data_IF_316656231097
#
_entry.id   IF_316656231097
#
_cell.length_a   1.000
_cell.length_b   1.000
_cell.length_c   1.000
_cell.angle_alpha   90.00
_cell.angle_beta   90.00
_cell.angle_gamma   90.00
#
_symmetry.space_group_name_H-M   'P 1'
#
loop_
_entity.id
_entity.type
_entity.pdbx_description
1 polymer ?
#
# COMPACT_ATOMS: atom_id res chain seq x y z
N UNK A 1 10.82 -8.74 3.99
CA UNK A 1 10.30 -8.89 5.29
C UNK A 1 10.78 -9.69 6.16
N UNK A 2 11.82 -10.29 6.49
CA UNK A 2 12.58 -10.97 7.19
C UNK A 2 13.67 -9.74 7.45
N UNK A 3 14.19 -8.82 6.95
CA UNK A 3 14.86 -8.06 7.39
C UNK A 3 14.25 -7.05 8.68
N UNK A 4 12.71 -7.02 8.38
CA UNK A 4 11.85 -5.62 8.68
C UNK A 4 11.35 -6.80 10.49
N UNK A 5 11.35 -7.67 10.00
CA UNK A 5 11.32 -9.07 11.13
C UNK A 5 12.14 -9.28 12.50
N UNK A 6 13.49 -9.66 11.43
CA UNK A 6 14.36 -9.46 12.24
C UNK A 6 14.59 -8.29 13.28
N UNK A 7 14.48 -6.52 12.88
CA UNK A 7 14.82 -5.63 13.07
C UNK A 7 13.66 -5.43 14.46
N UNK A 8 12.58 -6.10 13.93
CA UNK A 8 11.21 -5.72 14.91
C UNK A 8 11.52 -6.71 16.45
N UNK A 9 11.88 -8.16 15.89
CA UNK A 9 12.09 -9.22 16.81
C UNK A 9 12.98 -8.94 17.83
N UNK A 10 13.73 -8.11 17.70
CA UNK A 10 15.07 -7.68 18.49
C UNK A 10 14.94 -6.54 19.36
N UNK A 11 14.39 -5.40 18.57
CA UNK A 11 14.01 -4.44 19.54
C UNK A 11 12.74 -4.09 20.13
N UNK A 12 11.38 -4.88 19.60
CA UNK A 12 10.30 -5.12 20.10
C UNK A 12 9.91 -6.56 20.55
N UNK A 13 9.18 -7.38 19.36
CA UNK A 13 8.55 -8.56 19.78
C UNK A 13 9.59 -9.42 20.59
N UNK A 14 10.59 -9.72 20.52
CA UNK A 14 11.09 -10.41 21.66
C UNK A 14 10.96 -10.32 23.13
N UNK A 15 10.71 -9.02 23.14
CA UNK A 15 10.50 -8.51 24.75
C UNK A 15 8.94 -8.57 25.49
N UNK A 16 7.71 -7.99 24.19
CA UNK A 16 6.63 -8.59 23.86
C UNK A 16 5.76 -10.27 24.27
N UNK A 17 6.87 -10.98 23.51
CA UNK A 17 6.39 -12.24 23.65
C UNK A 17 7.10 -13.10 24.68
N UNK A 18 8.49 -12.61 25.68
CA UNK A 18 9.22 -12.72 26.46
C UNK A 18 8.33 -12.81 27.87
N UNK A 19 7.77 -11.60 27.62
CA UNK A 19 7.31 -11.09 28.48
C UNK A 19 5.14 -11.99 28.82
N UNK A 20 4.57 -12.02 27.63
CA UNK A 20 3.15 -12.73 27.90
C UNK A 20 3.79 -14.21 27.52
N UNK A 21 4.00 -14.95 27.10
CA UNK A 21 4.57 -16.34 26.90
C UNK A 21 6.09 -16.66 27.61
N UNK A 22 6.41 -16.06 28.76
CA UNK A 22 7.50 -17.08 28.93
C UNK A 22 7.91 -18.31 28.77
N UNK A 23 9.04 -18.62 28.75
CA UNK A 23 9.69 -20.15 28.40
C UNK A 23 9.52 -21.17 29.84
N UNK A 24 8.71 -22.14 29.61
CA UNK A 24 9.10 -22.81 30.72
C UNK A 24 10.32 -23.34 31.06
N UNK A 25 10.93 -23.77 32.41
CA UNK A 25 12.24 -23.75 32.85
C UNK A 25 12.23 -25.69 32.05
N UNK A 26 13.33 -25.52 31.84
CA UNK A 26 13.84 -27.02 30.98
C UNK A 26 13.61 -28.34 32.28
N UNK A 27 13.40 -29.11 31.82
CA UNK A 27 12.78 -29.94 33.01
C UNK A 27 13.89 -30.45 33.30
N UNK A 28 15.38 -30.87 32.78
CA UNK A 28 16.26 -31.19 33.42
C UNK A 28 16.79 -29.97 34.50
N UNK A 29 16.36 -30.43 35.61
CA UNK A 29 17.40 -29.81 36.71
C UNK A 29 19.02 -30.64 36.78
N UNK A 30 19.60 -29.57 36.27
CA UNK A 30 21.32 -29.91 36.38
C UNK A 30 21.30 -30.25 38.18
N UNK A 31 21.58 -31.03 38.53
CA UNK A 31 21.39 -32.26 39.67
C UNK A 31 22.38 -31.44 40.18
N UNK A 32 22.05 -30.16 41.06
CA UNK A 32 22.47 -29.04 42.57
C UNK A 32 21.65 -28.02 43.40
N UNK A 33 20.32 -28.37 43.01
CA UNK A 33 19.89 -27.76 44.11
C UNK A 33 19.34 -26.10 43.92
N UNK A 34 19.97 -25.33 43.18
CA UNK A 34 20.18 -23.80 43.16
C UNK A 34 20.48 -23.61 41.35
N UNK A 35 19.24 -24.18 40.70
CA UNK A 35 19.13 -23.57 39.71
C UNK A 35 18.58 -21.62 39.75
N UNK A 36 19.39 -20.81 39.83
CA UNK A 36 18.87 -19.49 38.74
C UNK A 36 19.46 -19.86 37.76
N UNK A 37 18.05 -20.23 36.70
CA UNK A 37 18.50 -20.49 35.46
C UNK A 37 19.13 -18.89 34.57
N UNK A 38 20.51 -19.11 33.92
CA UNK A 38 20.66 -17.84 33.35
C UNK A 38 20.51 -18.12 31.99
N UNK A 39 20.59 -16.50 31.43
CA UNK A 39 20.09 -16.36 29.83
C UNK A 39 21.30 -17.40 29.26
N UNK A 40 22.34 -17.48 29.62
CA UNK A 40 23.01 -18.57 29.21
C UNK A 40 22.37 -20.06 29.04
N UNK A 41 22.15 -20.14 30.02
CA UNK A 41 21.27 -21.75 29.71
C UNK A 41 19.86 -21.86 28.91
N UNK A 42 19.05 -20.83 29.37
CA UNK A 42 17.96 -20.76 28.36
C UNK A 42 18.82 -20.60 26.93
N UNK A 43 19.92 -20.03 26.67
CA UNK A 43 20.26 -19.98 25.03
C UNK A 43 20.79 -21.24 24.56
N UNK A 44 21.03 -21.94 25.36
CA UNK A 44 22.11 -23.46 24.95
C UNK A 44 20.89 -24.41 24.66
N UNK A 45 19.85 -24.16 26.10
CA UNK A 45 18.66 -24.88 25.73
C UNK A 45 17.68 -24.73 24.63
N UNK A 46 17.81 -23.54 23.58
CA UNK A 46 16.82 -22.95 22.96
C UNK A 46 17.00 -24.05 21.70
N UNK A 47 15.71 -24.52 20.93
CA UNK A 47 15.83 -25.48 19.73
C UNK A 47 15.67 -24.45 18.67
N UNK A 48 16.04 -23.08 18.70
CA UNK A 48 16.06 -21.80 18.07
C UNK A 48 16.98 -21.15 18.13
N UNK A 49 18.37 -21.19 17.09
CA UNK A 49 19.52 -20.30 16.82
C UNK A 49 19.41 -19.43 15.54
N UNK A 50 20.05 -17.86 16.34
CA UNK A 50 20.24 -16.76 15.60
C UNK A 50 21.04 -17.27 14.68
N UNK A 51 19.92 -17.00 12.99
CA UNK A 51 20.65 -16.79 11.70
C UNK A 51 20.22 -15.25 11.04
N UNK A 52 20.98 -14.59 10.54
CA UNK A 52 20.84 -13.26 10.24
C UNK A 52 19.92 -13.44 8.64
N UNK A 53 19.04 -12.58 8.70
CA UNK A 53 18.18 -12.66 7.50
C UNK A 53 18.53 -12.25 6.23
N UNK A 54 19.90 -11.25 6.52
CA UNK A 54 20.83 -11.23 5.07
C UNK A 54 22.33 -10.97 5.55
N UNK A 55 23.02 -11.46 4.74
CA UNK A 55 24.28 -10.89 4.36
C UNK A 55 25.19 -9.99 5.18
N UNK A 56 24.00 -8.26 4.72
CA UNK A 56 24.56 -7.28 4.74
C UNK A 56 24.36 -6.26 5.87
N UNK A 57 23.76 -6.73 6.74
CA UNK A 57 22.57 -6.22 7.79
C UNK A 57 22.05 -7.42 8.83
N UNK A 58 22.47 -7.10 10.22
CA UNK A 58 22.05 -8.39 10.72
C UNK A 58 21.68 -7.03 12.38
N UNK A 59 20.78 -8.23 12.91
CA UNK A 59 20.61 -7.15 14.35
C UNK A 59 20.58 -8.48 15.40
N UNK A 60 21.52 -8.52 16.26
CA UNK A 60 21.98 -9.79 17.38
C UNK A 60 20.78 -9.50 18.05
N UNK A 61 20.48 -10.51 18.62
CA UNK A 61 19.14 -10.96 19.48
C UNK A 61 19.42 -10.82 20.87
N UNK A 62 18.61 -10.07 21.54
CA UNK A 62 18.77 -9.94 23.03
C UNK A 62 18.92 -11.32 23.66
N UNK A 63 18.86 -11.74 25.51
CA UNK A 63 18.42 -12.72 25.62
C UNK A 63 16.72 -13.22 25.87
N UNK A 64 16.04 -12.22 25.57
CA UNK A 64 14.52 -12.05 25.20
C UNK A 64 14.10 -12.61 24.49
N UNK A 65 14.96 -13.11 23.28
CA UNK A 65 14.89 -14.14 22.03
C UNK A 65 14.84 -15.63 22.75
N UNK A 66 15.10 -15.65 23.98
CA UNK A 66 15.51 -16.95 23.82
C UNK A 66 14.62 -17.69 25.22
N UNK A 67 13.76 -16.54 25.68
CA UNK A 67 13.27 -16.67 26.93
C UNK A 67 11.71 -16.70 26.67
N UNK A 68 11.24 -16.54 25.49
CA UNK A 68 9.70 -17.00 25.33
C UNK A 68 9.66 -18.46 24.81
N UNK A 69 8.67 -18.64 24.86
CA UNK A 69 7.96 -20.40 24.50
C UNK A 69 7.76 -20.28 23.43
N UNK A 70 7.14 -19.47 22.38
CA UNK A 70 7.31 -19.22 21.25
C UNK A 70 8.50 -18.77 20.56
N UNK A 71 9.89 -19.51 20.24
CA UNK A 71 11.04 -18.74 19.38
C UNK A 71 10.50 -17.94 18.03
N UNK A 72 11.32 -17.44 17.43
CA UNK A 72 11.37 -16.60 16.24
C UNK A 72 10.40 -16.97 15.53
N UNK A 73 11.11 -18.78 15.21
CA UNK A 73 10.66 -19.70 13.90
C UNK A 73 9.03 -20.16 14.27
N UNK A 74 8.49 -19.94 15.48
CA UNK A 74 7.25 -20.16 15.60
C UNK A 74 6.32 -19.95 14.67
N UNK A 75 5.50 -20.13 13.75
CA UNK A 75 4.60 -19.48 12.90
C UNK A 75 3.42 -18.64 12.75
N UNK A 76 3.07 -18.87 14.23
CA UNK A 76 2.24 -18.03 15.12
C UNK A 76 2.59 -16.65 15.21
N UNK A 77 3.81 -16.97 15.86
CA UNK A 77 4.70 -15.41 16.42
C UNK A 77 5.27 -14.66 14.96
N UNK A 78 5.45 -15.74 13.94
CA UNK A 78 6.31 -14.98 12.38
C UNK A 78 4.98 -13.89 12.39
N UNK A 79 3.57 -14.99 12.40
CA UNK A 79 2.26 -14.21 12.08
C UNK A 79 1.78 -13.39 12.61
N UNK A 80 1.67 -13.12 13.28
CA UNK A 80 1.18 -11.93 13.94
C UNK A 80 1.95 -10.76 14.53
N UNK A 81 3.86 -10.92 14.54
CA UNK A 81 4.22 -10.09 14.17
C UNK A 81 4.42 -9.36 12.90
N UNK A 82 4.47 -10.21 12.00
CA UNK A 82 4.44 -9.91 10.35
C UNK A 82 2.89 -8.91 10.10
N UNK A 83 1.87 -9.02 10.78
CA UNK A 83 0.45 -8.56 10.42
C UNK A 83 0.84 -6.98 11.16
N UNK A 84 1.46 -7.16 12.29
CA UNK A 84 1.88 -5.74 13.42
C UNK A 84 2.49 -4.41 12.47
N UNK A 85 3.59 -5.40 11.85
CA UNK A 85 4.64 -4.70 11.48
C UNK A 85 3.95 -3.99 9.72
N UNK A 86 3.36 -4.95 9.27
CA UNK A 86 2.77 -4.63 8.16
C UNK A 86 1.49 -3.31 8.08
N UNK A 87 0.54 -3.14 9.50
CA UNK A 87 -0.23 -2.14 9.44
C UNK A 87 0.71 -1.06 10.21
N UNK A 88 0.93 -1.04 11.22
CA UNK A 88 1.98 -0.28 11.74
C UNK A 88 2.77 0.80 10.97
N UNK A 89 3.79 -0.04 10.43
CA UNK A 89 5.14 0.60 9.18
C UNK A 89 4.32 1.22 7.98
N UNK A 90 3.33 0.22 7.30
CA UNK A 90 2.36 0.46 6.60
C UNK A 90 1.43 2.04 6.29
N UNK A 91 0.72 1.79 7.38
CA UNK A 91 -0.07 2.99 8.44
C UNK A 91 1.23 4.03 8.74
N UNK A 92 2.19 3.75 9.10
CA UNK A 92 3.14 4.95 9.32
C UNK A 92 3.44 5.68 8.01
N UNK A 93 3.76 4.76 6.93
CA UNK A 93 4.54 5.74 5.43
C UNK A 93 3.18 6.31 5.01
N UNK A 94 2.03 5.53 4.87
CA UNK A 94 0.57 5.68 4.19
C UNK A 94 0.54 7.46 5.12
N UNK A 95 0.39 7.76 6.57
CA UNK A 95 0.66 9.42 7.04
C UNK A 95 1.63 10.10 6.32
N UNK A 96 2.98 9.65 6.83
CA UNK A 96 3.57 10.55 6.22
C UNK A 96 3.95 10.94 4.60
N UNK A 97 3.90 10.13 3.71
CA UNK A 97 4.08 10.30 2.56
C UNK A 97 2.66 11.07 2.18
N UNK A 98 1.16 10.73 2.39
CA UNK A 98 0.14 11.47 2.40
C UNK A 98 -0.19 12.93 2.99
N UNK A 99 0.66 13.11 4.10
CA UNK A 99 0.87 14.78 4.99
C UNK A 99 1.63 15.23 3.98
N UNK A 100 2.84 14.56 3.34
CA UNK A 100 4.31 15.27 2.97
C UNK A 100 3.63 15.89 1.49
N UNK A 101 2.72 15.14 0.79
CA UNK A 101 1.92 14.94 -0.46
C UNK A 101 1.26 16.52 -0.52
N UNK A 102 0.25 16.42 1.04
CA UNK A 102 -0.73 16.92 0.74
C UNK A 102 -0.02 18.91 1.17
N UNK A 103 0.62 18.61 2.03
CA UNK A 103 1.86 19.75 2.49
C UNK A 103 2.27 20.47 1.50
N UNK A 104 2.81 19.63 0.55
CA UNK A 104 3.81 20.19 -1.15
C UNK A 104 3.56 20.02 -2.06
N UNK A 105 2.59 19.39 -2.13
CA UNK A 105 2.21 18.78 -3.44
C UNK A 105 0.83 19.49 -3.57
N UNK A 106 -0.51 19.39 -2.96
CA UNK A 106 -1.94 18.63 -3.56
C UNK A 106 -2.11 20.32 -3.31
N UNK A 107 -2.91 20.70 -4.50
CA UNK A 107 -3.64 22.36 -4.84
C UNK A 107 -4.73 22.81 -3.51
N UNK A 108 -4.98 23.13 -2.69
CA UNK A 108 -5.84 23.36 -1.65
C UNK A 108 -6.81 23.85 -2.43
N UNK A 109 -6.70 24.90 -3.49
CA UNK A 109 -7.96 25.55 -4.45
C UNK A 109 -8.90 24.04 -4.57
N UNK A 110 -8.60 23.17 -4.69
CA UNK A 110 -9.81 21.78 -5.12
C UNK A 110 -10.81 21.38 -3.94
N UNK A 111 -10.80 22.44 -2.51
CA UNK A 111 -11.81 22.28 -1.65
C UNK A 111 -12.70 23.12 -2.13
N UNK A 112 -12.46 23.79 -3.23
CA UNK A 112 -14.22 24.80 -3.83
C UNK A 112 -14.38 24.04 -4.93
N UNK A 113 -14.00 22.44 -5.08
CA UNK A 113 -14.71 22.61 -6.29
C UNK A 113 -16.03 21.60 -5.79
N UNK A 114 -17.60 22.08 -6.74
CA UNK A 114 -18.39 21.51 -6.74
C UNK A 114 -18.85 19.90 -5.68
N UNK A 115 -18.07 19.16 -6.79
CA UNK A 115 -17.86 17.77 -6.18
C UNK A 115 -17.10 17.01 -5.28
N UNK A 116 -16.24 18.31 -4.14
CA UNK A 116 -15.62 18.13 -3.02
C UNK A 116 -16.73 17.46 -2.04
N UNK A 117 -16.46 16.57 -1.03
CA UNK A 117 -17.31 16.21 0.06
C UNK A 117 -17.21 16.72 1.27
N UNK A 118 -17.80 16.96 1.86
CA UNK A 118 -17.80 17.49 3.50
C UNK A 118 -17.46 17.17 4.35
N UNK A 119 -16.45 17.43 5.19
CA UNK A 119 -15.62 16.73 5.86
C UNK A 119 -14.25 15.18 5.33
N UNK A 120 -14.49 15.37 3.68
CA UNK A 120 -13.42 14.33 2.99
C UNK A 120 -12.64 14.08 3.25
N UNK A 121 -11.38 14.85 3.82
CA UNK A 121 -10.14 14.44 4.29
C UNK A 121 -10.48 13.13 6.01
N UNK A 122 -11.50 13.72 6.41
CA UNK A 122 -11.37 13.11 7.88
C UNK A 122 -12.48 11.43 7.61
N UNK A 123 -12.73 11.46 6.20
CA UNK A 123 -14.06 10.58 5.79
C UNK A 123 -12.65 9.74 5.34
N UNK A 124 -11.73 9.97 4.39
CA UNK A 124 -10.76 9.53 3.98
C UNK A 124 -10.06 8.81 4.63
N UNK A 125 -9.32 9.38 5.95
CA UNK A 125 -8.45 9.04 6.89
C UNK A 125 -9.21 7.60 7.38
N UNK A 126 -10.45 8.12 8.07
CA UNK A 126 -11.28 7.17 8.38
C UNK A 126 -11.72 6.12 7.59
N UNK A 127 -11.99 5.79 6.29
CA UNK A 127 -11.61 4.95 5.70
C UNK A 127 -10.76 4.31 5.44
N UNK A 128 -9.32 4.87 4.69
CA UNK A 128 -8.18 4.02 5.37
C UNK A 128 -7.68 3.20 6.77
N UNK A 129 -7.93 3.97 7.65
CA UNK A 129 -7.44 3.17 9.15
C UNK A 129 -8.63 2.25 9.09
N UNK A 130 -9.88 2.38 8.76
CA UNK A 130 -10.71 0.87 8.31
C UNK A 130 -9.76 -0.07 7.76
N UNK A 131 -9.60 0.24 6.76
CA UNK A 131 -9.00 -0.69 5.34
C UNK A 131 -7.81 -1.73 5.69
N UNK A 132 -6.30 -0.62 6.91
CA UNK A 132 -5.50 -1.35 6.89
C UNK A 132 -4.94 -2.35 7.28
N UNK A 133 -5.80 -2.58 8.85
CA UNK A 133 -5.64 -3.52 9.33
C UNK A 133 -5.94 -5.01 8.53
N UNK A 134 -7.47 -5.15 8.05
CA UNK A 134 -7.86 -6.00 7.22
C UNK A 134 -7.14 -6.47 6.15
N UNK A 135 -6.38 -5.72 5.29
CA UNK A 135 -5.75 -5.63 4.05
C UNK A 135 -4.27 -5.91 4.66
N UNK A 136 -3.66 -5.60 5.88
CA UNK A 136 -2.53 -6.22 6.60
C UNK A 136 -2.89 -7.92 6.84
N UNK A 137 -4.29 -8.22 7.57
CA UNK A 137 -4.10 -9.42 7.77
C UNK A 137 -4.46 -10.47 6.79
N UNK A 138 -5.24 -9.84 5.47
CA UNK A 138 -5.03 -11.10 4.31
C UNK A 138 -3.72 -10.80 3.68
N UNK A 139 -2.67 -10.29 3.55
CA UNK A 139 -1.32 -9.73 2.95
C UNK A 139 -0.50 -10.82 3.73
N UNK A 140 -0.63 -10.69 5.09
CA UNK A 140 0.25 -11.17 6.24
C UNK A 140 1.01 -13.04 5.60
N UNK A 141 -0.03 -13.56 5.27
CA UNK A 141 0.36 -14.94 4.76
C UNK A 141 1.39 -15.07 3.94
N UNK A 142 1.45 -13.90 2.69
CA UNK A 142 2.38 -13.65 1.53
C UNK A 142 3.65 -13.90 2.21
N UNK A 143 3.59 -12.65 3.05
CA UNK A 143 5.08 -12.47 3.83
C UNK A 143 5.72 -13.60 4.59
N UNK A 144 4.41 -14.06 5.02
CA UNK A 144 5.11 -15.52 6.22
C UNK A 144 5.44 -16.70 4.97
N UNK A 145 5.07 -16.89 4.06
CA UNK A 145 5.40 -17.59 2.90
C UNK A 145 6.58 -17.47 2.64
N UNK A 146 6.97 -15.78 2.56
CA UNK A 146 8.58 -15.37 2.14
C UNK A 146 9.36 -15.42 3.33
N UNK A 147 9.35 -15.26 4.00
CA UNK A 147 10.36 -15.49 5.68
C UNK A 147 10.26 -16.72 5.58
N UNK A 148 9.58 -17.50 5.52
CA UNK A 148 9.65 -18.76 5.13
C UNK A 148 10.61 -19.77 4.37
N UNK A 149 10.96 -19.02 3.68
CA UNK A 149 11.53 -19.46 1.79
C UNK A 149 10.87 -20.06 0.97
N UNK A 150 9.99 -19.87 0.88
CA UNK A 150 8.73 -20.32 -0.35
C UNK A 150 8.66 -19.59 -1.27
N UNK A 151 9.55 -17.80 -1.35
CA UNK A 151 9.49 -17.27 -2.53
C UNK A 151 10.61 -17.55 -3.13
N UNK A 152 10.98 -16.70 -4.10
CA UNK A 152 12.52 -16.78 -4.78
C UNK A 152 13.19 -15.36 -4.68
N UNK A 153 13.17 -14.43 -3.57
CA UNK A 153 13.64 -13.92 -3.33
C UNK A 153 15.48 -13.77 -3.02
N UNK A 154 16.33 -13.22 -3.32
CA UNK A 154 18.02 -13.77 -3.74
C UNK A 154 18.68 -12.37 -2.78
N UNK A 155 19.51 -12.26 -2.11
CA UNK A 155 19.84 -11.60 -1.31
C UNK A 155 21.21 -10.66 -1.39
N UNK A 156 22.02 -11.33 -2.27
CA UNK A 156 23.19 -10.68 -2.70
C UNK A 156 23.24 -10.67 -4.70
N UNK A 157 23.27 -9.53 -5.24
CA UNK A 157 23.67 -9.33 -6.44
C UNK A 157 24.35 -10.32 -7.22
N UNK A 158 24.75 -11.21 -6.62
CA UNK A 158 25.91 -11.95 -7.42
C UNK A 158 24.90 -13.62 -7.68
N UNK A 159 23.81 -13.33 -6.87
CA UNK A 159 22.75 -14.42 -6.57
C UNK A 159 22.17 -14.30 -7.52
N UNK A 160 21.75 -13.16 -8.53
CA UNK A 160 20.50 -12.77 -9.85
C UNK A 160 21.29 -14.16 -10.88
N UNK A 161 19.91 -14.29 -11.41
CA UNK A 161 19.93 -15.44 -12.17
C UNK A 161 21.35 -15.33 -13.41
N UNK A 162 21.46 -14.09 -14.03
CA UNK A 162 21.73 -14.02 -15.28
C UNK A 162 22.37 -12.28 -14.76
N UNK A 163 23.28 -11.81 -15.46
CA UNK A 163 24.54 -10.22 -14.99
C UNK A 163 23.11 -9.42 -15.37
N UNK A 164 22.79 -9.30 -15.96
CA UNK A 164 21.74 -8.18 -16.49
C UNK A 164 20.39 -7.66 -15.91
N UNK A 165 20.12 -9.24 -14.66
CA UNK A 165 19.26 -9.06 -14.23
C UNK A 165 18.72 -8.57 -12.98
N UNK A 166 19.70 -7.78 -12.16
CA UNK A 166 19.37 -7.06 -11.43
C UNK A 166 19.30 -6.02 -11.74
N UNK A 167 19.58 -5.45 -13.29
CA UNK A 167 18.74 -4.00 -13.71
C UNK A 167 17.68 -4.35 -14.30
N UNK A 168 16.90 -5.51 -15.00
CA UNK A 168 15.74 -5.63 -15.73
C UNK A 168 14.55 -6.06 -15.21
N UNK A 169 15.04 -6.50 -13.59
CA UNK A 169 14.19 -6.75 -12.24
C UNK A 169 13.13 -5.43 -12.20
N UNK A 170 13.76 -4.45 -12.55
CA UNK A 170 13.09 -3.18 -12.33
C UNK A 170 11.73 -2.75 -12.93
N UNK A 171 11.77 -2.65 -14.64
CA UNK A 171 11.29 -2.53 -15.36
C UNK A 171 10.38 -3.62 -15.79
N UNK A 172 10.65 -5.03 -15.73
CA UNK A 172 10.11 -6.13 -15.65
C UNK A 172 8.99 -6.14 -14.17
N UNK A 173 9.64 -5.69 -13.15
CA UNK A 173 7.88 -5.86 -12.01
C UNK A 173 7.50 -4.50 -12.37
N UNK A 174 7.88 -3.29 -12.95
CA UNK A 174 6.62 -2.75 -13.55
C UNK A 174 5.91 -2.41 -14.17
N UNK A 175 6.65 -3.58 -15.36
CA UNK A 175 5.14 -4.14 -16.15
C UNK A 175 4.41 -4.97 -16.37
N UNK A 176 5.03 -5.94 -14.96
CA UNK A 176 3.83 -7.34 -14.62
C UNK A 176 2.90 -6.37 -13.67
N UNK A 177 3.64 -6.05 -13.03
CA UNK A 177 2.32 -5.41 -11.82
C UNK A 177 1.52 -4.18 -12.54
N UNK A 178 1.34 -3.56 -13.58
CA UNK A 178 0.65 -2.75 -14.23
C UNK A 178 -0.40 -3.32 -14.96
N UNK A 179 0.40 -4.40 -15.70
CA UNK A 179 -0.64 -5.47 -17.00
C UNK A 179 -1.78 -5.78 -15.22
N UNK A 180 -1.28 -6.82 -14.29
CA UNK A 180 -2.23 -7.15 -13.27
C UNK A 180 -2.85 -6.37 -12.24
N UNK A 181 -2.36 -5.43 -11.69
CA UNK A 181 -3.25 -4.33 -11.75
C UNK A 181 -4.53 -3.49 -12.89
N UNK A 182 -4.28 -3.66 -13.50
CA UNK A 182 -5.10 -3.09 -15.03
C UNK A 182 -6.01 -4.09 -15.06
N UNK A 183 -5.98 -5.37 -14.98
CA UNK A 183 -7.24 -5.85 -15.28
C UNK A 183 -7.96 -6.21 -13.88
N UNK A 184 -6.74 -6.37 -12.61
CA UNK A 184 -7.72 -6.17 -11.69
C UNK A 184 -8.38 -5.06 -11.04
N UNK A 185 -8.05 -3.90 -11.51
CA UNK A 185 -8.96 -2.68 -11.69
C UNK A 185 -10.02 -2.69 -12.38
N UNK A 186 -9.79 -2.93 -13.47
CA UNK A 186 -11.09 -2.88 -14.51
C UNK A 186 -12.09 -3.82 -14.70
N UNK A 187 -11.80 -5.35 -13.51
CA UNK A 187 -12.43 -5.83 -12.91
C UNK A 187 -13.29 -5.28 -11.32
N UNK A 188 -13.00 -4.89 -10.90
CA UNK A 188 -13.71 -4.10 -9.78
C UNK A 188 -14.71 -2.80 -10.58
N UNK A 189 -14.57 -2.52 -11.42
CA UNK A 189 -15.54 -1.83 -12.16
C UNK A 189 -16.99 -2.40 -13.15
N UNK A 190 -16.46 -4.08 -12.63
CA UNK A 190 -17.96 -5.11 -13.22
C UNK A 190 -18.82 -4.15 -12.09
N UNK A 191 -19.95 -3.99 -12.48
CA UNK A 191 -21.35 -3.34 -11.83
C UNK A 191 -21.61 -4.17 -10.18
N UNK A 192 -21.25 -5.25 -10.30
CA UNK A 192 -21.66 -6.33 -9.14
C UNK A 192 -20.66 -6.10 -7.85
N UNK A 193 -19.09 -6.30 -8.87
CA UNK A 193 -17.63 -6.22 -7.92
C UNK A 193 -17.50 -4.42 -7.36
N UNK A 194 -18.16 -3.31 -8.60
CA UNK A 194 -18.13 -1.91 -8.25
C UNK A 194 -19.19 -1.73 -7.14
N UNK A 195 -20.12 -1.80 -7.14
CA UNK A 195 -21.10 -1.15 -6.30
C UNK A 195 -20.69 -1.87 -4.84
N UNK A 196 -20.06 -3.14 -4.45
CA UNK A 196 -19.72 -3.69 -3.23
C UNK A 196 -18.42 -3.51 -3.04
N UNK A 197 -17.05 -3.40 -3.79
CA UNK A 197 -15.87 -2.97 -3.36
C UNK A 197 -15.40 -1.93 -3.98
N UNK A 198 -15.72 -0.98 -4.54
CA UNK A 198 -14.82 0.18 -5.12
C UNK A 198 -15.76 1.07 -5.09
N UNK A 199 -16.73 1.39 -5.15
CA UNK A 199 -17.62 2.26 -4.75
C UNK A 199 -17.19 3.30 -3.85
N UNK A 200 -16.97 2.56 -2.76
CA UNK A 200 -16.46 3.60 -1.78
C UNK A 200 -14.82 3.75 -1.61
N UNK A 201 -13.79 3.89 -2.84
CA UNK A 201 -13.30 4.79 -3.59
C UNK A 201 -13.54 6.04 -4.17
N UNK A 202 -14.35 4.95 -5.34
CA UNK A 202 -14.76 6.11 -6.18
C UNK A 202 -15.75 7.16 -5.70
N UNK A 203 -16.28 6.91 -4.78
CA UNK A 203 -16.87 8.32 -3.77
C UNK A 203 -16.70 9.25 -3.68
N UNK A 204 -14.65 9.43 -3.77
CA UNK A 204 -13.82 10.63 -3.30
C UNK A 204 -13.68 10.83 -5.43
N UNK A 205 -14.93 11.78 -5.74
CA UNK A 205 -14.29 12.34 -6.77
C UNK A 205 -13.42 13.21 -7.21
N UNK A 206 -13.10 13.83 -6.07
CA UNK A 206 -12.05 14.53 -6.28
C UNK A 206 -11.20 14.27 -4.99
N UNK A 207 -10.43 12.90 -5.29
CA UNK A 207 -9.56 12.59 -4.24
C UNK A 207 -8.57 13.31 -3.30
N UNK A 208 -8.39 13.54 -2.61
CA UNK A 208 -6.66 13.79 -1.97
C UNK A 208 -5.65 12.59 -1.27
N UNK A 209 -4.23 13.66 -1.44
CA UNK A 209 -3.45 12.10 -0.77
C UNK A 209 -3.76 11.75 0.16
N UNK A 210 -5.04 11.56 0.66
CA UNK A 210 -5.76 10.61 1.67
C UNK A 210 -6.69 9.68 0.75
N UNK A 211 -6.90 9.93 0.14
CA UNK A 211 -7.58 9.02 -0.71
C UNK A 211 -7.19 7.73 -1.51
N UNK A 212 -5.95 7.65 -1.03
CA UNK A 212 -4.58 6.86 -1.82
C UNK A 212 -4.80 5.45 -1.10
N UNK A 213 -5.09 5.18 0.21
CA UNK A 213 -5.34 4.08 0.71
C UNK A 213 -7.00 3.81 1.08
N UNK A 214 -7.71 5.08 0.95
CA UNK A 214 -9.50 4.91 1.57
C UNK A 214 -9.91 3.86 0.20
N UNK A 215 -10.16 2.88 0.46
CA UNK A 215 -10.42 1.33 -0.21
C UNK A 215 -11.49 0.98 0.63
N UNK A 216 -12.07 0.25 0.36
CA UNK A 216 -12.73 -0.90 0.36
C UNK A 216 -11.57 -1.94 1.17
N UNK A 217 -11.24 -2.72 2.00
CA UNK A 217 -10.24 -3.75 2.35
C UNK A 217 -9.77 -5.05 1.01
N UNK A 218 -10.45 -5.26 1.01
CA UNK A 218 -10.60 -6.54 -0.63
C UNK A 218 -9.98 -6.15 -1.67
N UNK A 219 -10.68 -4.44 -2.06
CA UNK A 219 -10.25 -3.86 -3.20
C UNK A 219 -8.52 -3.35 -3.10
N UNK A 220 -8.58 -2.73 -2.16
CA UNK A 220 -6.87 -2.18 -1.53
C UNK A 220 -5.91 -3.73 -2.19
N UNK A 221 -6.81 -4.89 -1.10
CA UNK A 221 -5.64 -5.92 -0.92
C UNK A 221 -6.02 -6.53 -2.51
N UNK A 222 -6.81 -6.60 -2.91
CA UNK A 222 -6.73 -7.40 -4.69
C UNK A 222 -5.62 -6.49 -5.73
N UNK A 223 -5.92 -4.87 -5.74
CA UNK A 223 -4.77 -4.66 -6.36
C UNK A 223 -3.75 -4.42 -5.46
N UNK A 224 -3.54 -4.32 -4.42
CA UNK A 224 -1.46 -5.18 -4.07
C UNK A 224 -1.27 -6.69 -4.53
N UNK A 225 -2.07 -7.45 -4.81
CA UNK A 225 -1.59 -8.71 -4.97
C UNK A 225 -0.73 -9.15 -5.51
N UNK A 226 -0.70 -8.21 -7.07
CA UNK A 226 0.60 -8.60 -8.52
C UNK A 226 1.92 -8.08 -7.39
N UNK A 227 1.98 -7.19 -6.78
CA UNK A 227 3.75 -6.68 -5.82
C UNK A 227 3.71 -7.88 -5.12
N UNK A 228 2.80 -8.95 -4.16
CA UNK A 228 3.04 -9.87 -3.81
C UNK A 228 3.06 -10.68 -4.11
N UNK A 229 2.85 -11.10 -5.53
CA UNK A 229 2.61 -12.48 -6.15
C UNK A 229 4.46 -12.75 -7.08
N UNK A 230 4.65 -11.29 -7.49
CA UNK A 230 5.67 -11.32 -8.12
C UNK A 230 6.91 -12.04 -7.58
N UNK A 231 7.59 -12.20 -6.27
CA UNK A 231 8.34 -12.44 -5.73
C UNK A 231 8.24 -14.09 -5.81
N UNK A 232 6.86 -14.71 -5.73
CA UNK A 232 7.08 -16.04 -6.23
C UNK A 232 6.79 -16.96 -7.57
N UNK A 233 6.70 -16.24 -8.29
CA UNK A 233 6.75 -16.43 -9.54
C UNK A 233 8.47 -16.04 -10.35
N UNK A 234 8.69 -14.86 -9.51
CA UNK A 234 10.10 -14.35 -10.37
C UNK A 234 11.22 -14.23 -9.56
N UNK A 235 12.64 -14.60 -9.13
CA UNK A 235 13.70 -13.87 -8.66
C UNK A 235 13.02 -12.20 -8.11
N UNK A 236 13.46 -12.06 -7.32
CA UNK A 236 13.28 -10.69 -6.79
C UNK A 236 14.49 -10.05 -5.63
N UNK A 237 15.41 -9.27 -6.03
CA UNK A 237 16.74 -9.07 -5.25
C UNK A 237 15.78 -8.30 -4.25
N UNK A 238 15.89 -8.69 -2.47
CA UNK A 238 16.01 -8.28 -0.97
C UNK A 238 15.43 -7.01 -1.04
N UNK A 239 17.00 -6.09 -1.22
CA UNK A 239 16.28 -4.70 -1.43
C UNK A 239 15.89 -4.11 -2.32
N UNK A 240 15.99 -4.48 -3.36
CA UNK A 240 14.84 -3.51 -4.43
C UNK A 240 13.48 -3.94 -4.36
N UNK A 241 13.09 -5.09 -3.81
CA UNK A 241 11.79 -5.58 -3.59
C UNK A 241 11.36 -5.13 -2.55
N UNK A 242 11.87 -3.84 -1.60
CA UNK A 242 11.77 -3.34 -0.66
C UNK A 242 11.94 -1.83 -1.24
N UNK A 243 12.37 -1.32 -2.11
CA UNK A 243 13.00 -0.23 -2.85
C UNK A 243 11.27 0.21 -3.42
N UNK A 244 10.81 -0.93 -4.50
CA UNK A 244 9.82 -1.41 -5.25
C UNK A 244 8.47 -0.94 -4.37
N UNK A 245 8.76 -1.75 -3.48
CA UNK A 245 7.28 -1.32 -2.35
C UNK A 245 7.00 0.04 -1.56
N UNK A 246 8.53 0.81 -1.10
CA UNK A 246 8.15 2.12 -1.25
C UNK A 246 7.80 2.68 -2.19
N UNK A 247 8.90 2.55 -3.61
CA UNK A 247 7.71 3.71 -4.52
C UNK A 247 6.74 3.08 -5.01
N UNK A 248 5.95 2.19 -5.12
CA UNK A 248 4.48 1.50 -4.95
C UNK A 248 3.80 2.77 -4.35
N UNK A 249 4.20 2.73 -3.25
CA UNK A 249 3.16 3.54 -2.07
C UNK A 249 3.53 5.20 -2.15
N UNK A 250 4.59 5.53 -2.79
CA UNK A 250 4.79 6.96 -2.92
C UNK A 250 3.94 7.25 -4.19
N UNK A 251 4.09 6.74 -5.36
CA UNK A 251 3.06 6.58 -6.49
C UNK A 251 1.69 6.42 -6.44
N UNK A 252 1.22 5.40 -5.31
CA UNK A 252 -0.21 5.49 -5.29
C UNK A 252 -0.77 6.32 -4.96
N UNK A 253 0.09 7.67 -4.06
CA UNK A 253 -0.35 8.78 -3.57
C UNK A 253 -0.35 9.85 -4.44
N UNK A 254 0.69 9.83 -5.45
CA UNK A 254 0.79 10.95 -6.34
C UNK A 254 0.22 10.76 -7.37
N UNK A 255 -0.76 9.52 -7.51
CA UNK A 255 -1.82 9.66 -8.45
C UNK A 255 -2.72 10.10 -8.12
N UNK A 256 -3.39 10.59 -6.64
CA UNK A 256 -4.09 11.24 -5.84
C UNK A 256 -4.07 12.34 -5.71
N UNK A 257 -2.88 12.87 -5.77
CA UNK A 257 -3.04 14.50 -5.47
C UNK A 257 -3.07 15.61 -6.44
N UNK A 258 -3.77 15.50 -7.77
CA UNK A 258 -4.60 16.03 -7.94
C UNK A 258 -3.46 17.13 -8.75
N UNK A 259 -2.68 16.84 -8.61
CA UNK A 259 -1.48 17.74 -9.36
C UNK A 259 -0.91 17.40 -10.60
N UNK A 260 -1.36 18.04 -11.82
CA UNK A 260 -1.15 17.12 -13.09
C UNK A 260 0.08 17.93 -13.79
N UNK A 261 1.42 17.37 -13.23
CA UNK A 261 2.64 17.90 -13.87
C UNK A 261 3.05 16.85 -15.15
N UNK A 262 2.54 15.59 -15.08
CA UNK A 262 2.85 14.71 -15.98
C UNK A 262 2.47 14.69 -17.50
N UNK A 263 2.47 15.67 -18.24
CA UNK A 263 1.22 15.92 -19.83
C UNK A 263 1.96 14.52 -20.37
N UNK A 264 1.99 13.21 -20.48
CA UNK A 264 2.85 11.98 -21.02
C UNK A 264 1.98 11.18 -21.89
N UNK A 265 1.85 10.75 -23.00
CA UNK A 265 1.23 10.05 -23.61
C UNK A 265 1.20 8.35 -23.41
N UNK A 266 2.58 8.11 -22.27
CA UNK A 266 2.88 6.76 -21.73
C UNK A 266 2.73 6.63 -20.12
N UNK A 267 2.54 7.77 -19.48
CA UNK A 267 2.66 7.66 -18.19
C UNK A 267 0.72 7.82 -17.79
N UNK A 268 0.65 6.96 -16.81
CA UNK A 268 -0.50 7.41 -15.70
C UNK A 268 -0.35 8.21 -14.67
N UNK A 269 -0.67 9.40 -14.75
CA UNK A 269 -0.10 10.02 -13.64
C UNK A 269 -1.72 10.86 -12.96
N UNK A 270 -1.95 11.50 -12.39
CA UNK A 270 -2.68 12.26 -11.45
C UNK A 270 -3.71 12.92 -12.55
N UNK A 271 -3.71 13.57 -13.95
CA UNK A 271 -4.57 13.58 -14.68
C UNK A 271 -5.27 12.57 -15.55
N UNK A 272 -5.13 11.28 -15.66
CA UNK A 272 -5.53 10.37 -16.00
C UNK A 272 -6.04 9.46 -14.92
N UNK A 273 -5.79 9.76 -13.70
CA UNK A 273 -6.67 9.07 -12.60
C UNK A 273 -7.73 10.00 -11.89
N UNK A 274 -7.12 11.52 -12.25
CA UNK A 274 -8.75 12.23 -11.75
C UNK A 274 -9.92 12.03 -12.81
N UNK A 275 -9.16 11.62 -14.02
CA UNK A 275 -10.36 11.27 -15.11
C UNK A 275 -11.02 10.43 -14.87
N UNK A 276 -10.08 9.14 -14.12
CA UNK A 276 -10.63 7.86 -13.81
C UNK A 276 -11.68 8.10 -12.83
N UNK A 277 -11.43 9.11 -12.40
CA UNK A 277 -12.69 9.23 -10.86
C UNK A 277 -13.98 9.73 -11.19
N UNK A 278 -13.88 10.85 -12.00
CA UNK A 278 -14.66 11.29 -12.82
C UNK A 278 -15.80 10.44 -13.75
N UNK A 279 -15.00 9.79 -14.29
CA UNK A 279 -15.69 8.96 -15.41
C UNK A 279 -15.74 7.69 -15.60
N UNK A 280 -15.14 7.15 -14.27
CA UNK A 280 -15.23 5.77 -14.00
C UNK A 280 -15.08 4.68 -14.77
N UNK A 281 -15.12 4.64 -16.37
CA UNK A 281 -14.96 3.89 -17.77
C UNK A 281 -13.53 3.52 -18.18
N UNK A 282 -12.67 4.55 -17.48
CA UNK A 282 -11.44 4.52 -18.06
C UNK A 282 -10.61 4.86 -17.55
N UNK A 283 -8.72 5.09 -17.95
CA UNK A 283 -7.47 4.96 -17.64
C UNK A 283 -7.67 4.18 -16.41
N UNK A 284 -7.03 2.60 -16.25
CA UNK A 284 -7.59 1.75 -14.90
C UNK A 284 -6.32 1.36 -14.75
N UNK A 285 -4.59 1.73 -15.64
CA UNK A 285 -3.76 1.73 -15.48
C UNK A 285 -3.57 2.07 -14.29
N UNK A 286 -2.38 1.48 -13.44
CA UNK A 286 -1.44 1.99 -12.26
C UNK A 286 -0.54 3.11 -12.39
N UNK A 287 0.39 2.51 -13.88
CA UNK A 287 1.98 3.24 -13.99
C UNK A 287 1.81 3.80 -15.51
N UNK A 288 1.05 3.10 -16.25
CA UNK A 288 1.53 3.53 -17.53
C UNK A 288 -0.22 3.12 -18.22
N UNK A 289 -0.35 4.25 -19.51
CA UNK A 289 -1.58 4.15 -20.35
C UNK A 289 -1.55 2.95 -21.21
N UNK A 290 -0.64 1.83 -20.94
CA UNK A 290 -0.24 1.08 -22.45
C UNK A 290 -1.20 -0.03 -22.28
N UNK A 291 -1.93 -0.47 -21.33
CA UNK A 291 -3.46 -1.21 -21.22
C UNK A 291 -3.88 -0.72 -21.68
N UNK A 292 -4.41 0.19 -20.95
CA UNK A 292 -5.78 1.25 -21.97
C UNK A 292 -5.64 1.39 -23.21
N UNK A 293 -4.67 1.16 -23.69
CA UNK A 293 -4.47 2.13 -25.23
C UNK A 293 -4.61 0.78 -25.77
N UNK A 294 -3.95 -0.25 -24.97
CA UNK A 294 -4.48 -1.68 -26.06
C UNK A 294 -5.68 -2.39 -26.07
N UNK A 295 -6.70 -1.86 -24.94
CA UNK A 295 -8.01 -2.48 -24.18
C UNK A 295 -8.66 -1.63 -24.49
N UNK A 296 -8.25 -0.39 -25.25
CA UNK A 296 -9.71 0.23 -25.77
C UNK A 296 -10.09 1.14 -24.20
N UNK A 297 -9.60 1.20 -23.03
CA UNK A 297 -10.14 2.14 -22.25
C UNK A 297 -9.42 3.55 -22.09
N UNK A 298 -8.28 3.83 -23.09
CA UNK A 298 -7.91 5.52 -22.68
C UNK A 298 -8.77 5.97 -23.00
N UNK A 299 -9.07 7.32 -22.46
CA UNK A 299 -9.11 8.61 -22.14
C UNK A 299 -8.52 9.39 -22.23
N UNK A 300 -7.55 10.62 -22.67
CA UNK A 300 -6.94 11.61 -23.16
C UNK A 300 -7.24 12.63 -21.59
N UNK A 301 -6.30 12.81 -21.05
CA UNK A 301 -7.33 14.38 -20.16
C UNK A 301 -7.29 15.55 -20.91
N UNK A 302 -7.73 16.34 -20.37
CA UNK A 302 -7.97 17.48 -21.58
C UNK A 302 -6.75 18.56 -21.26
N UNK A 303 -6.61 19.14 -22.28
CA UNK A 303 -5.39 20.09 -21.64
C UNK A 303 -5.75 21.11 -20.83
N UNK A 304 -7.02 21.68 -20.43
CA UNK A 304 -6.91 22.68 -19.23
C UNK A 304 -6.42 22.26 -17.76
N UNK A 305 -6.23 21.12 -17.92
CA UNK A 305 -6.33 20.41 -16.54
C UNK A 305 -4.12 20.38 -16.20
N UNK A 306 -3.43 20.06 -17.66
CA UNK A 306 -1.57 20.55 -17.40
C UNK A 306 -1.78 22.12 -17.33
N UNK A 307 -2.62 23.08 -17.22
CA UNK A 307 -2.49 24.55 -16.68
C UNK A 307 -2.91 24.95 -15.45
N UNK A 308 -2.07 25.45 -14.63
CA UNK A 308 -2.31 25.61 -13.28
C UNK A 308 -3.52 27.23 -13.79
N UNK A 309 -3.37 28.08 -14.69
CA UNK A 309 -5.05 28.68 -14.57
C UNK A 309 -6.34 28.50 -15.06
N UNK A 310 -6.34 27.50 -16.08
CA UNK A 310 -7.47 26.73 -16.47
C UNK A 310 -7.76 25.53 -15.79
N UNK A 311 -7.15 25.09 -15.22
CA UNK A 311 -7.14 23.43 -14.27
C UNK A 311 -7.98 23.64 -13.10
N UNK A 312 -8.45 24.67 -12.60
CA UNK A 312 -9.51 25.08 -11.57
C UNK A 312 -10.39 26.02 -12.18
N UNK A 313 -10.65 26.39 -13.51
CA UNK A 313 -11.55 27.59 -13.79
C UNK A 313 -13.01 27.10 -13.63
N UNK A 314 -13.52 27.29 -13.35
CA UNK A 314 -15.14 27.16 -12.96
C UNK A 314 -15.96 26.97 -14.20
N UNK A 315 -15.96 27.45 -15.58
CA UNK A 315 -15.87 26.51 -16.49
C UNK A 315 -15.90 25.29 -16.84
N UNK A 316 -14.65 24.67 -16.50
CA UNK A 316 -14.02 23.29 -16.43
C UNK A 316 -14.62 22.42 -15.59
N UNK A 317 -14.60 23.14 -13.76
CA UNK A 317 -15.33 22.57 -13.12
C UNK A 317 -16.93 21.96 -13.43
N UNK A 318 -17.42 22.79 -13.93
CA UNK A 318 -18.84 23.04 -14.53
C UNK A 318 -19.15 21.73 -15.20
N UNK A 319 -17.96 21.68 -16.47
CA UNK A 319 -17.93 20.87 -17.33
C UNK A 319 -17.91 19.18 -16.75
N UNK A 320 -16.86 19.06 -16.20
CA UNK A 320 -16.32 17.83 -15.22
C UNK A 320 -17.87 17.43 -14.18
N UNK A 321 -18.45 18.24 -13.27
CA UNK A 321 -19.42 18.16 -12.39
C UNK A 321 -20.69 17.66 -13.15
N UNK A 322 -20.84 18.11 -14.22
CA UNK A 322 -21.74 17.85 -15.38
C UNK A 322 -21.98 16.46 -15.89
N UNK A 323 -21.14 16.39 -16.48
CA UNK A 323 -20.80 14.83 -17.30
C UNK A 323 -20.25 13.52 -16.23
N UNK A 324 -20.00 13.55 -14.81
CA UNK A 324 -19.47 12.88 -13.90
C UNK A 324 -21.22 12.83 -13.35
N UNK A 325 -22.06 13.94 -12.96
CA UNK A 325 -22.80 13.39 -12.83
C UNK A 325 -24.08 12.74 -13.60
N UNK A 326 -23.76 12.89 -15.21
CA UNK A 326 -24.84 11.69 -15.95
C UNK A 326 -24.48 10.65 -15.80
N UNK A 327 -22.81 10.17 -15.90
CA UNK A 327 -22.55 8.98 -15.53
C UNK A 327 -22.43 8.06 -14.31
N UNK A 328 -22.59 9.46 -13.54
CA UNK A 328 -22.88 8.52 -11.60
C UNK A 328 -24.76 8.02 -11.86
N UNK A 329 -25.30 8.87 -12.65
CA UNK A 329 -27.25 8.35 -12.80
C UNK A 329 -26.90 7.19 -13.20
N UNK A 330 -26.22 6.71 -14.47
CA UNK A 330 -26.66 5.71 -15.70
C UNK A 330 -25.95 4.55 -14.41
N UNK A 331 -24.42 4.97 -13.55
CA UNK A 331 -23.42 3.45 -13.08
C UNK A 331 -25.15 3.38 -11.62
N UNK A 332 -24.83 4.18 -11.03
CA UNK A 332 -25.14 4.15 -9.52
C UNK A 332 -26.55 4.15 -8.93
N UNK A 333 -27.29 5.18 -10.16
CA UNK A 333 -28.91 5.90 -10.16
C UNK A 333 -28.29 6.84 -9.23
N UNK A 334 -29.32 7.01 -7.72
CA UNK A 334 -29.46 8.25 -7.06
C UNK A 334 -28.31 8.47 -6.40
N UNK A 335 -27.86 9.95 -6.38
CA UNK A 335 -26.76 10.37 -5.68
C UNK A 335 -26.93 10.19 -4.04
N UNK A 336 -25.99 9.57 -3.39
CA UNK A 336 -26.60 10.04 -1.73
C UNK A 336 -25.58 10.59 -1.07
N UNK A 337 -24.76 11.46 -1.95
CA UNK A 337 -23.04 11.97 -1.27
C UNK A 337 -23.74 13.37 -1.04
N UNK A 338 -23.24 13.82 0.48
CA UNK A 338 -23.40 14.89 0.61
C UNK A 338 -22.52 15.96 0.58
N UNK A 339 -22.12 17.04 -0.47
CA UNK A 339 -21.40 18.14 -1.21
C UNK A 339 -20.53 18.90 -0.02
N UNK A 340 -19.50 19.88 0.13
CA UNK A 340 -19.43 20.76 0.56
C UNK A 340 -20.19 22.47 0.45
N UNK A 341 -20.57 23.07 1.42
CA UNK A 341 -21.29 23.92 0.50
C UNK A 341 -20.29 25.22 0.15
N UNK A 342 -20.41 25.56 -1.60
CA UNK A 342 -19.53 26.27 -2.46
C UNK A 342 -19.82 27.93 -1.74
N UNK A 343 -19.84 28.23 -0.55
CA UNK A 343 -20.86 29.76 -0.48
C UNK A 343 -19.48 30.71 -0.22
N UNK A 344 -17.91 29.66 -0.20
CA UNK A 344 -17.04 30.68 -0.12
C UNK A 344 -16.57 31.23 -1.76
N UNK A 345 -16.87 31.13 -2.48
CA UNK A 345 -16.83 31.50 -4.09
C UNK A 345 -17.48 32.52 -4.88
N UNK A 346 -18.72 32.51 -4.36
CA UNK A 346 -19.96 33.02 -4.59
C UNK A 346 -19.44 34.89 -4.06
N UNK A 347 -18.65 34.65 -2.90
CA UNK A 347 -18.42 35.90 -2.44
C UNK A 347 -17.16 36.64 -2.79
N UNK A 348 -16.72 36.06 -3.78
CA UNK A 348 -15.53 37.18 -4.04
C UNK A 348 -15.44 37.47 -5.96
N UNK A 349 -16.39 37.22 -6.54
CA UNK A 349 -17.05 37.74 -8.08
C UNK A 349 -17.97 38.92 -7.96
N UNK A 350 -18.49 39.56 -6.66
CA UNK A 350 -19.15 40.71 -7.05
C UNK A 350 -17.82 41.90 -6.85
#
# INVERSE_FOLDING_TARGET
MDIALELCDTYFFDHVYSALLPASPAPYSLKDGYSNATAFDAKAASPWQFQPATQFLSFQPTDAAYTSQWTRDNIYRQFISLFFIMWLAGGLLYFVVSTLSYIFVFDKTTFNHPKFLKNQIKMEISQACWAMPTMSLLTAPFFLAEVRGHSKLYDSLSDAPFAWYNIIQFPFFILFTDCFVYFIHRGLHIPRIYRHLHKPHHKWIMPTPYAAIAFHPVDGWAQSLPYHFFPFLFPLQKFSYLALFFFVQVWTVFIHDGEYVANSPVLNGAACHTMHHLYFNYNYGQYTTLWDRLLGSYRKPNEELFRRETKMAAKEWERQAKEMERLQKELEGEDDREYGDNTAAAKKVN
#
